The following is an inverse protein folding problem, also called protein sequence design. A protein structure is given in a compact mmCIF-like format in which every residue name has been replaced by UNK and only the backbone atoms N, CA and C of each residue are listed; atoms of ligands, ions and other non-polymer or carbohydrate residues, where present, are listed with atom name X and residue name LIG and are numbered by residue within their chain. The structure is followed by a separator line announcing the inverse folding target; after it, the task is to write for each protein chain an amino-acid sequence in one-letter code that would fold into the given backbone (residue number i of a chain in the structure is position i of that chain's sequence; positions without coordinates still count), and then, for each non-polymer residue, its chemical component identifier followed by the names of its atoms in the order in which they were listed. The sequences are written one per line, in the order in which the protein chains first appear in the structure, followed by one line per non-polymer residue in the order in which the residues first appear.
data_IF_626337440158
#
_entry.id   IF_626337440158
#
_cell.length_a   1.000
_cell.length_b   1.000
_cell.length_c   1.000
_cell.angle_alpha   90.00
_cell.angle_beta   90.00
_cell.angle_gamma   90.00
#
_symmetry.space_group_name_H-M   'P 1'
#
loop_
_entity.id
_entity.type
_entity.pdbx_description
1 polymer ?
#
# COMPACT_ATOMS: atom_id res chain seq x y z
N UNK A 1 3.72 10.58 23.51
CA UNK A 1 3.70 9.22 22.65
C UNK A 1 4.07 9.01 21.10
N UNK A 2 4.67 7.78 20.55
CA UNK A 2 5.13 7.94 19.34
C UNK A 2 4.78 7.06 18.72
N UNK A 3 4.46 7.49 17.31
CA UNK A 3 3.49 6.84 16.48
C UNK A 3 4.41 6.23 15.24
N UNK A 4 4.05 5.22 14.70
CA UNK A 4 4.79 4.15 13.57
C UNK A 4 4.53 4.48 12.00
N UNK A 5 5.07 4.61 11.10
CA UNK A 5 4.71 4.56 9.71
C UNK A 5 5.85 2.85 9.47
N UNK A 6 5.08 1.19 9.06
CA UNK A 6 5.81 0.57 8.70
C UNK A 6 5.68 0.08 7.58
N UNK A 7 6.57 -0.24 6.41
CA UNK A 7 6.46 -1.14 5.57
C UNK A 7 5.64 -2.53 5.43
N UNK A 8 4.80 -2.97 4.93
CA UNK A 8 4.15 -4.30 5.29
C UNK A 8 4.21 -5.11 4.21
N UNK A 9 4.28 -6.27 4.40
CA UNK A 9 4.17 -7.71 3.39
C UNK A 9 3.68 -9.00 4.00
N UNK A 10 2.72 -9.79 3.42
CA UNK A 10 2.21 -10.50 2.98
C UNK A 10 2.41 -11.77 2.02
N UNK A 11 2.59 -12.66 2.66
CA UNK A 11 2.85 -13.76 1.17
C UNK A 11 1.26 -14.55 0.37
N UNK A 12 1.40 -13.91 -0.57
CA UNK A 12 -0.03 -14.70 -1.23
C UNK A 12 0.12 -16.03 -1.45
N UNK A 13 -0.92 -16.99 -0.99
CA UNK A 13 -0.58 -18.27 -1.13
C UNK A 13 -0.91 -18.96 -2.64
N UNK A 14 -1.82 -18.21 -3.30
CA UNK A 14 -2.42 -18.77 -4.94
C UNK A 14 -1.73 -18.17 -6.16
N UNK A 15 -0.31 -17.72 -5.91
CA UNK A 15 0.07 -16.95 -7.22
C UNK A 15 1.29 -17.79 -7.09
N UNK A 16 2.32 -18.65 -7.75
CA UNK A 16 3.17 -19.27 -8.17
C UNK A 16 4.81 -18.68 -8.02
N UNK A 17 4.69 -18.88 -6.29
CA UNK A 17 6.14 -18.25 -6.28
C UNK A 17 6.23 -16.50 -5.89
N UNK A 18 5.15 -15.83 -6.24
CA UNK A 18 5.19 -14.49 -5.91
C UNK A 18 5.07 -14.15 -4.13
N UNK A 19 6.15 -13.98 -4.03
CA UNK A 19 6.67 -13.95 -2.50
C UNK A 19 5.99 -12.98 -1.43
N UNK A 20 5.68 -11.47 -2.12
CA UNK A 20 4.73 -10.63 -0.80
C UNK A 20 3.51 -9.51 -1.61
N UNK A 21 2.80 -9.52 -1.05
CA UNK A 21 2.06 -8.27 -1.49
C UNK A 21 2.36 -7.13 -0.16
N UNK A 22 2.75 -6.18 -0.84
CA UNK A 22 2.96 -4.76 -0.16
C UNK A 22 2.47 -3.69 0.32
N UNK A 23 2.21 -3.65 1.04
CA UNK A 23 1.69 -2.35 1.89
C UNK A 23 1.67 -0.97 2.97
N UNK A 24 1.44 0.05 3.31
CA UNK A 24 2.19 0.88 4.19
C UNK A 24 1.13 1.08 5.48
N UNK A 25 1.33 0.98 6.46
CA UNK A 25 0.63 1.11 8.02
C UNK A 25 1.20 2.23 8.91
N UNK A 26 -0.09 2.88 9.30
CA UNK A 26 0.23 3.71 10.32
C UNK A 26 -0.08 3.24 11.82
N UNK A 27 0.64 2.92 12.58
CA UNK A 27 0.61 2.44 14.39
C UNK A 27 0.25 3.68 15.18
N UNK A 28 0.19 3.07 16.16
CA UNK A 28 0.22 4.16 17.60
C UNK A 28 1.58 3.14 18.31
N UNK A 29 2.17 3.84 19.42
CA UNK A 29 3.42 3.42 20.36
C UNK A 29 3.12 1.79 20.94
N UNK A 30 1.53 1.16 20.50
CA UNK A 30 1.46 -0.25 20.94
C UNK A 30 1.44 -0.92 19.96
N UNK A 31 1.35 -0.47 18.93
CA UNK A 31 1.60 -1.37 17.81
C UNK A 31 0.14 -1.59 17.23
N UNK A 32 -0.91 -0.69 17.92
CA UNK A 32 -2.02 -1.28 16.74
C UNK A 32 -1.95 -0.38 15.84
N UNK A 33 -2.67 -0.97 14.66
CA UNK A 33 -2.74 -0.22 13.46
C UNK A 33 -3.99 1.00 13.53
N UNK A 34 -3.99 1.76 12.88
CA UNK A 34 -4.72 3.17 13.12
C UNK A 34 -5.23 3.55 11.23
N UNK A 35 -4.69 3.09 10.66
CA UNK A 35 -4.61 3.91 9.20
C UNK A 35 -3.33 2.74 8.13
N UNK A 36 -4.27 2.15 7.13
CA UNK A 36 -3.28 1.88 6.24
C UNK A 36 -3.76 2.28 4.91
N UNK A 37 -2.99 1.88 4.16
CA UNK A 37 -2.69 1.97 2.66
C UNK A 37 -2.43 0.85 1.60
N UNK A 38 -3.12 0.51 0.84
CA UNK A 38 -2.93 -1.01 0.42
C UNK A 38 -3.74 -0.48 -1.13
N UNK A 39 -2.84 -1.39 -2.15
CA UNK A 39 -2.56 -1.17 -3.51
C UNK A 39 -3.30 -2.39 -4.11
N UNK A 40 -4.16 -2.29 -5.14
CA UNK A 40 -4.86 -3.62 -5.88
C UNK A 40 -5.92 -2.96 -7.00
N UNK A 41 -6.48 -3.93 -7.62
CA UNK A 41 -7.10 -3.70 -8.34
C UNK A 41 -8.69 -3.24 -8.08
N UNK A 42 -9.57 -3.02 -8.54
CA UNK A 42 -10.97 -2.20 -8.54
C UNK A 42 -11.75 -2.83 -9.44
N UNK A 43 -13.30 -3.48 -9.06
CA UNK A 43 -13.97 -4.15 -9.64
C UNK A 43 -14.67 -2.43 -10.47
N UNK A 44 -15.59 -2.59 -11.33
CA UNK A 44 -16.60 -1.67 -12.13
C UNK A 44 -17.36 -0.61 -10.91
N UNK A 45 -17.68 -1.11 -9.99
CA UNK A 45 -18.44 -0.39 -9.07
C UNK A 45 -17.53 0.05 -7.91
N UNK A 46 -16.20 0.09 -8.35
CA UNK A 46 -15.08 0.40 -7.14
C UNK A 46 -14.56 0.02 -6.16
N UNK A 47 -15.01 -1.12 -5.67
CA UNK A 47 -15.02 -2.15 -4.71
C UNK A 47 -13.71 -3.21 -5.02
N UNK A 48 -13.13 -3.23 -3.78
CA UNK A 48 -11.92 -4.02 -3.89
C UNK A 48 -11.78 -5.15 -4.42
N UNK A 49 -10.73 -5.66 -5.54
CA UNK A 49 -11.15 -6.81 -5.70
C UNK A 49 -9.18 -7.38 -6.59
N UNK A 50 -8.52 -8.10 -5.82
CA UNK A 50 -7.16 -8.61 -5.92
C UNK A 50 -7.31 -9.11 -7.19
N UNK A 51 -8.39 -10.05 -7.54
CA UNK A 51 -8.67 -11.26 -8.69
C UNK A 51 -9.31 -10.18 -9.95
N UNK A 52 -9.34 -8.52 -9.99
CA UNK A 52 -9.73 -8.25 -11.61
C UNK A 52 -8.04 -7.65 -11.53
N UNK A 53 -7.92 -8.90 -12.54
CA UNK A 53 -6.49 -8.80 -13.07
C UNK A 53 -6.63 -7.70 -14.44
N UNK A 54 -7.73 -7.68 -14.83
CA UNK A 54 -8.34 -6.19 -15.97
C UNK A 54 -8.60 -5.15 -15.29
N UNK A 55 -8.92 -4.80 -14.26
CA UNK A 55 -9.43 -4.11 -13.24
C UNK A 55 -8.58 -2.86 -13.30
N UNK A 56 -8.82 -1.39 -12.91
CA UNK A 56 -8.09 -0.31 -12.64
C UNK A 56 -7.16 -0.90 -11.28
N UNK A 57 -6.11 -0.01 -11.45
CA UNK A 57 -4.94 0.19 -10.55
C UNK A 57 -5.72 0.88 -9.84
N UNK A 58 -5.74 0.71 -8.09
CA UNK A 58 -6.09 1.68 -7.31
C UNK A 58 -5.20 1.70 -5.72
N UNK A 59 -5.20 2.42 -4.96
CA UNK A 59 -4.73 2.96 -3.87
C UNK A 59 -5.91 3.22 -2.54
N UNK A 60 -6.02 2.20 -2.02
CA UNK A 60 -7.22 2.41 -1.01
C UNK A 60 -6.65 2.87 0.41
N UNK A 61 -7.43 3.83 1.04
CA UNK A 61 -6.69 4.10 2.29
C UNK A 61 -7.87 3.80 3.23
N UNK A 62 -7.06 2.85 4.01
CA UNK A 62 -8.43 1.97 5.33
C UNK A 62 -7.94 2.86 6.38
N UNK A 63 -9.10 3.20 7.44
CA UNK A 63 -9.39 3.84 8.65
C UNK A 63 -10.05 3.16 10.03
N UNK A 64 -8.89 2.27 10.38
CA UNK A 64 -9.34 0.98 11.27
C UNK A 64 -10.47 1.44 12.27
N UNK A 65 -10.56 2.63 12.34
CA UNK A 65 -12.05 3.13 13.22
C UNK A 65 -12.99 3.01 12.32
N UNK A 66 -13.32 2.83 11.07
CA UNK A 66 -14.58 2.26 10.25
C UNK A 66 -14.35 0.51 10.34
N UNK A 67 -15.95 0.12 9.63
CA UNK A 67 -15.99 -0.73 9.58
C UNK A 67 -16.84 -1.21 7.95
N UNK A 68 -16.43 -1.13 7.20
CA UNK A 68 -16.54 -1.16 5.68
C UNK A 68 -15.27 -1.97 5.08
N UNK A 69 -15.35 -3.37 5.23
CA UNK A 69 -14.24 -4.52 4.57
C UNK A 69 -14.47 -4.25 2.46
N UNK A 70 -15.40 -4.16 2.33
CA UNK A 70 -15.65 -4.47 0.74
C UNK A 70 -14.97 -3.11 0.16
N UNK A 71 -14.93 -1.78 0.96
CA UNK A 71 -13.90 -0.68 0.25
C UNK A 71 -12.75 -0.08 0.99
N UNK A 72 -12.62 -0.75 2.32
CA UNK A 72 -11.50 -0.44 3.60
C UNK A 72 -11.06 -1.84 4.17
N UNK A 73 -10.52 -2.38 3.14
CA UNK A 73 -10.07 -3.88 3.73
C UNK A 73 -8.85 -3.88 4.36
N UNK A 74 -8.65 -4.53 5.20
CA UNK A 74 -7.30 -4.39 6.57
C UNK A 74 -6.61 -5.60 5.98
N UNK A 75 -5.50 -5.44 6.29
CA UNK A 75 -4.17 -6.42 5.50
C UNK A 75 -3.51 -6.72 6.88
N UNK A 76 -3.06 -5.62 7.43
CA UNK A 76 -2.06 -5.57 8.76
C UNK A 76 -2.56 -6.76 9.62
N UNK A 77 -3.40 -6.93 9.94
CA UNK A 77 -4.64 -8.16 10.86
C UNK A 77 -3.99 -9.51 10.58
N UNK A 78 -3.30 -9.77 9.38
CA UNK A 78 -2.76 -11.01 8.71
C UNK A 78 -1.98 -11.54 9.54
N UNK A 79 -2.03 -12.65 10.70
CA UNK A 79 -0.88 -13.07 11.04
C UNK A 79 0.54 -13.44 10.25
N UNK A 80 0.37 -13.79 9.08
CA UNK A 80 1.37 -13.69 7.74
C UNK A 80 2.38 -12.63 7.93
N UNK A 81 1.79 -11.71 7.95
CA UNK A 81 2.31 -10.36 7.84
C UNK A 81 3.48 -10.05 8.79
N UNK A 82 4.73 -9.16 7.48
CA UNK A 82 5.66 -8.75 8.04
C UNK A 82 6.11 -7.92 7.82
N UNK A 83 6.83 -6.70 8.72
CA UNK A 83 6.62 -5.14 8.90
C UNK A 83 7.98 -4.65 8.78
N UNK A 84 8.42 -3.48 8.64
CA UNK A 84 10.02 -3.19 8.64
C UNK A 84 9.41 -1.81 8.99
N UNK A 85 9.90 -1.16 9.49
CA UNK A 85 10.12 0.59 10.35
C UNK A 85 10.23 1.23 9.15
N UNK A 86 9.64 2.46 8.75
CA UNK A 86 9.89 3.00 7.97
C UNK A 86 10.42 4.67 8.98
N UNK A 87 9.71 4.84 9.51
CA UNK A 87 9.81 6.23 10.60
C UNK A 87 9.07 6.03 12.11
N UNK A 88 9.70 6.57 12.88
CA UNK A 88 8.85 6.81 14.09
C UNK A 88 9.29 8.10 14.86
N UNK A 89 7.86 8.85 15.51
CA UNK A 89 8.35 9.92 15.57
C UNK A 89 6.69 10.40 16.49
N UNK A 90 6.70 11.77 16.44
CA UNK A 90 5.26 12.23 17.14
C UNK A 90 4.40 11.90 16.22
N UNK A 91 2.97 12.22 16.88
CA UNK A 91 1.82 12.15 15.93
C UNK A 91 1.54 13.36 14.99
N UNK A 92 1.91 14.77 15.05
CA UNK A 92 2.19 15.72 14.21
C UNK A 92 2.98 15.36 13.28
N UNK A 93 4.38 14.56 12.86
CA UNK A 93 5.38 14.26 11.71
C UNK A 93 4.87 13.43 11.73
N UNK A 94 4.43 11.95 12.00
CA UNK A 94 3.56 10.87 11.38
C UNK A 94 2.71 11.61 10.58
N UNK A 95 1.73 12.06 10.94
CA UNK A 95 0.64 12.82 10.67
C UNK A 95 0.57 13.44 9.42
N UNK A 96 1.62 14.28 9.36
CA UNK A 96 2.25 15.10 7.93
C UNK A 96 2.79 14.08 7.12
N UNK A 97 3.45 12.99 7.56
CA UNK A 97 4.22 11.95 6.04
C UNK A 97 2.50 11.29 5.71
N UNK A 98 1.85 10.69 6.63
CA UNK A 98 0.76 10.46 6.44
C UNK A 98 -0.27 10.93 5.82
N UNK A 99 -0.75 12.29 5.56
CA UNK A 99 -1.10 12.82 4.51
C UNK A 99 -0.52 12.66 2.54
N UNK A 100 0.80 13.44 3.01
CA UNK A 100 1.06 12.77 1.80
C UNK A 100 1.13 11.84 1.04
N UNK A 101 1.09 10.07 1.71
CA UNK A 101 0.95 8.87 1.51
C UNK A 101 -0.89 8.81 1.23
N UNK A 102 -1.53 9.83 1.51
CA UNK A 102 -2.83 9.90 0.76
C UNK A 102 -3.27 10.55 0.21
N UNK A 103 -2.31 11.77 -0.44
CA UNK A 103 -2.73 12.80 -1.40
C UNK A 103 -2.12 12.00 -2.82
N UNK A 104 -1.39 11.21 -2.72
CA UNK A 104 -0.47 9.94 -3.58
C UNK A 104 -1.62 9.04 -4.01
N UNK A 105 -2.27 8.05 -3.04
CA UNK A 105 -3.25 7.52 -2.96
C UNK A 105 -3.99 7.92 -3.77
N UNK A 106 -4.46 9.23 -3.66
CA UNK A 106 -5.82 9.61 -4.39
C UNK A 106 -5.90 10.27 -5.93
N UNK A 107 -4.16 10.26 -5.88
CA UNK A 107 -3.54 10.55 -7.39
C UNK A 107 -3.68 9.20 -8.35
N UNK A 108 -3.38 7.63 -8.11
CA UNK A 108 -3.38 6.31 -7.52
C UNK A 108 -4.68 6.50 -8.42
N UNK A 109 -5.63 6.57 -7.57
CA UNK A 109 -7.05 5.89 -7.62
C UNK A 109 -7.62 6.90 -8.71
N UNK A 110 -7.36 8.22 -9.25
CA UNK A 110 -7.75 8.86 -10.55
C UNK A 110 -7.36 8.12 -11.18
N UNK A 111 -5.65 8.17 -11.69
CA UNK A 111 -4.54 8.17 -12.47
C UNK A 111 -5.19 6.94 -13.45
N UNK A 112 -6.25 6.68 -14.02
CA UNK A 112 -6.56 5.47 -14.72
C UNK A 112 -5.50 4.43 -15.53
N UNK A 113 -4.68 4.31 -14.31
CA UNK A 113 -4.11 2.99 -14.68
C UNK A 113 -4.27 1.87 -14.65
N UNK A 114 -4.03 0.90 -15.73
CA UNK A 114 -4.88 -0.33 -15.21
C UNK A 114 -4.08 -0.68 -14.76
N UNK A 115 -4.83 -1.95 -13.72
CA UNK A 115 -3.61 -3.27 -12.78
C UNK A 115 -3.27 -4.25 -13.83
N UNK A 116 -1.78 -4.50 -13.61
CA UNK A 116 -0.91 -5.62 -14.13
C UNK A 116 -0.26 -6.20 -12.71
N UNK A 117 -0.27 -7.55 -12.84
CA UNK A 117 0.33 -8.04 -11.74
C UNK A 117 2.07 -8.19 -11.51
N UNK A 118 2.51 -7.91 -13.01
CA UNK A 118 3.83 -7.82 -13.43
C UNK A 118 4.55 -6.61 -13.05
N UNK A 119 3.99 -5.59 -13.12
CA UNK A 119 4.33 -3.84 -13.02
C UNK A 119 3.55 -3.41 -12.53
N UNK A 120 2.45 -2.95 -12.48
CA UNK A 120 1.72 -2.25 -12.00
C UNK A 120 0.29 -2.76 -10.82
N UNK A 121 1.06 -2.98 -9.54
CA UNK A 121 0.49 -3.95 -8.67
C UNK A 121 0.61 -3.05 -7.16
N UNK A 122 -0.15 -3.71 -6.36
CA UNK A 122 0.51 -3.58 -4.85
C UNK A 122 1.31 -3.04 -4.19
N UNK A 123 2.66 -3.70 -4.71
CA UNK A 123 3.70 -3.55 -4.51
C UNK A 123 4.00 -2.51 -5.23
N UNK A 124 4.06 -1.78 -6.47
CA UNK A 124 4.46 -0.61 -7.02
C UNK A 124 3.61 0.21 -6.53
N UNK A 125 2.10 -0.12 -5.62
CA UNK A 125 1.79 1.17 -4.95
C UNK A 125 2.34 1.88 -3.97
N UNK A 126 3.06 0.49 -2.65
CA UNK A 126 3.34 0.73 -1.91
C UNK A 126 4.74 1.01 -1.79
N UNK A 127 5.49 0.93 -2.62
CA UNK A 127 6.50 1.58 -3.24
C UNK A 127 6.33 3.31 -3.01
N UNK A 128 5.42 3.95 -4.08
CA UNK A 128 5.11 4.95 -4.97
C UNK A 128 4.66 5.66 -3.81
N UNK A 129 3.71 4.89 -2.65
CA UNK A 129 3.53 5.61 -1.59
C UNK A 129 4.48 5.85 -0.72
N UNK A 130 5.31 5.04 -0.33
CA UNK A 130 6.59 5.23 0.91
C UNK A 130 7.25 6.31 0.31
N UNK A 131 8.10 6.63 -0.86
CA UNK A 131 8.32 7.62 -1.71
C UNK A 131 7.80 8.87 -2.12
N UNK A 132 6.65 8.68 -1.87
CA UNK A 132 5.54 9.70 -1.82
C UNK A 132 5.75 10.83 -0.87
N UNK A 133 5.69 9.83 0.74
CA UNK A 133 5.96 10.66 1.66
C UNK A 133 7.07 10.94 2.08
N UNK A 134 7.95 11.04 1.10
CA UNK A 134 9.82 11.19 1.73
C UNK A 134 10.78 10.01 2.39
N UNK A 135 10.22 9.18 2.33
CA UNK A 135 10.80 7.65 3.12
C UNK A 135 10.95 6.63 1.71
N UNK A 136 12.33 5.85 2.14
CA UNK A 136 12.98 4.88 1.18
C UNK A 136 12.20 3.78 1.47
N UNK A 137 12.03 2.77 0.66
CA UNK A 137 10.71 1.72 0.53
C UNK A 137 12.29 0.51 1.33
N UNK A 138 11.79 -0.30 1.87
CA UNK A 138 12.88 -1.71 2.60
C UNK A 138 13.12 -2.14 1.46
N UNK A 139 14.62 -2.51 1.15
CA UNK A 139 15.24 -3.28 -0.02
C UNK A 139 15.37 -4.53 -0.01
N UNK A 140 14.52 -4.79 1.92
CA UNK A 140 14.29 -6.44 2.03
C UNK A 140 13.29 -6.87 1.20
N UNK A 141 11.85 -5.57 1.47
CA UNK A 141 10.68 -6.46 0.56
C UNK A 141 10.59 -5.59 -0.63
N UNK A 142 11.34 -5.09 -1.52
CA UNK A 142 11.59 -4.78 -2.74
C UNK A 142 12.33 -5.62 -3.55
N UNK A 143 11.92 -5.73 -4.87
CA UNK A 143 12.83 -6.71 -5.36
C UNK A 143 11.99 -7.37 -6.41
N UNK A 144 13.05 -7.66 -7.50
CA UNK A 144 11.87 -8.33 -8.99
C UNK A 144 11.50 -10.29 -8.49
N UNK A 145 12.27 -10.68 -7.76
CA UNK A 145 11.63 -12.10 -7.14
C UNK A 145 11.12 -12.10 -6.12
N UNK A 146 11.18 -11.31 -4.81
CA UNK A 146 10.53 -11.02 -3.89
C UNK A 146 9.25 -10.26 -3.50
N UNK A 147 9.13 -9.29 -4.27
CA UNK A 147 7.75 -8.23 -4.82
C UNK A 147 7.47 -7.64 -5.68
N UNK A 148 7.88 -8.94 -7.11
CA UNK A 148 7.34 -8.29 -8.54
C UNK A 148 6.43 -6.68 -8.45
N UNK A 149 6.90 -5.64 -9.44
CA UNK A 149 6.20 -4.72 -9.66
C UNK A 149 6.92 -3.63 -8.66
N UNK A 150 7.50 -3.85 -7.07
CA UNK A 150 8.03 -2.60 -6.20
C UNK A 150 9.08 -2.06 -6.73
N UNK A 151 10.07 -2.60 -7.71
CA UNK A 151 10.90 -1.43 -8.31
C UNK A 151 10.82 -0.68 -9.78
N UNK A 152 9.24 -0.70 -9.50
CA UNK A 152 9.16 0.39 -10.78
C UNK A 152 8.32 1.30 -10.16
N UNK A 153 8.46 2.75 -10.51
CA UNK A 153 8.02 3.76 -10.35
C UNK A 153 6.62 4.04 -11.54
N UNK A 154 5.73 4.24 -10.60
CA UNK A 154 4.35 4.31 -11.45
C UNK A 154 4.41 5.67 -12.05
N UNK A 155 4.16 5.57 -13.67
CA UNK A 155 4.14 6.64 -14.49
C UNK A 155 2.83 7.04 -14.42
N UNK A 156 2.45 8.06 -13.19
CA UNK A 156 1.46 9.47 -13.53
C UNK A 156 1.67 9.82 -14.39
N UNK A 157 0.58 10.30 -15.54
CA UNK A 157 0.36 10.77 -16.50
C UNK A 157 0.72 11.83 -15.97
N UNK A 158 1.52 13.16 -16.59
CA UNK A 158 1.45 13.99 -16.26
C UNK A 158 0.40 14.81 -16.98
N UNK A 159 -0.18 15.54 -16.18
CA UNK A 159 -1.67 16.03 -16.51
C UNK A 159 -1.27 17.16 -17.63
N UNK A 160 -1.54 17.09 -19.13
CA UNK A 160 -1.27 17.89 -20.39
C UNK A 160 -2.13 19.14 -19.95
#
# INVERSE_FOLDING_TARGET
MNHRILFGSYPIPRFAGIASHNFVVWTDETGRPLYEINGGAVNPDGSFNYCAIRGRLTAVVTDYSQRDLIYCPEFYVRPTSRTTLLLEGSFTSVATRWRAAVDVAARIRTSGLGYSFLIQNSNSVATAIAEGMGLTPPSTAVGRVRAPGSYRHLAFDRAA
#
